data_IF_047987859439
#
_entry.id   IF_047987859439
#
_cell.length_a   1.000
_cell.length_b   1.000
_cell.length_c   1.000
_cell.angle_alpha   90.00
_cell.angle_beta   90.00
_cell.angle_gamma   90.00
#
_symmetry.space_group_name_H-M   'P 1'
#
loop_
_entity.id
_entity.type
_entity.pdbx_description
1 polymer ?
#
# COMPACT_ATOMS: atom_id res chain seq x y z
N UNK A 1 -5.45 -9.79 -3.96
CA UNK A 1 -4.16 -9.08 -4.27
C UNK A 1 -4.22 -8.84 -6.24
N UNK A 2 -3.67 -9.60 -6.51
CA UNK A 2 -3.84 -9.33 -8.01
C UNK A 2 -5.61 -8.75 -8.67
N UNK A 3 -6.21 -9.52 -8.47
CA UNK A 3 -7.90 -9.41 -8.97
C UNK A 3 -8.01 -7.71 -8.93
N UNK A 4 -7.62 -7.15 -7.62
CA UNK A 4 -7.86 -5.67 -6.84
C UNK A 4 -7.28 -4.74 -7.41
N UNK A 5 -6.22 -5.38 -7.87
CA UNK A 5 -5.14 -4.01 -8.58
C UNK A 5 -5.54 -3.96 -9.91
N UNK A 6 -6.20 -5.21 -11.02
CA UNK A 6 -6.73 -4.75 -11.95
C UNK A 6 -8.05 -4.18 -11.86
N UNK A 7 -8.52 -4.19 -10.78
CA UNK A 7 -9.86 -3.46 -10.77
C UNK A 7 -9.50 -2.07 -10.11
N UNK A 8 -8.63 -1.73 -9.81
CA UNK A 8 -8.21 -0.01 -8.90
C UNK A 8 -8.55 1.10 -9.63
N UNK A 9 -8.81 1.71 -9.46
CA UNK A 9 -9.11 3.46 -10.44
C UNK A 9 -7.80 4.04 -9.69
N UNK A 10 -7.63 3.75 -8.36
CA UNK A 10 -6.31 4.40 -8.24
C UNK A 10 -5.35 3.29 -6.95
N UNK A 11 -4.13 3.32 -7.59
CA UNK A 11 -2.96 2.75 -6.14
C UNK A 11 -1.91 3.52 -5.60
N UNK A 12 -2.08 3.47 -4.70
CA UNK A 12 -1.24 4.06 -3.58
C UNK A 12 -0.19 2.99 -3.07
N UNK A 13 1.24 3.69 -3.53
CA UNK A 13 2.36 2.50 -3.11
C UNK A 13 3.46 3.37 -2.82
N UNK A 14 4.01 2.20 -1.87
CA UNK A 14 5.90 2.87 -1.23
C UNK A 14 6.96 2.42 -2.50
N UNK A 15 8.21 2.39 -2.18
CA UNK A 15 9.13 2.61 -2.74
C UNK A 15 9.72 1.08 -3.06
N UNK A 16 8.90 0.09 -2.12
CA UNK A 16 9.06 -1.37 -2.07
C UNK A 16 8.63 -1.96 -3.42
N UNK A 17 7.62 -1.27 -3.69
CA UNK A 17 6.54 -2.17 -5.09
C UNK A 17 6.98 -2.46 -6.13
N UNK A 18 6.41 -3.95 -6.79
CA UNK A 18 7.04 -4.22 -7.41
C UNK A 18 6.61 -3.64 -8.32
N UNK A 19 7.35 -3.09 -9.53
CA UNK A 19 7.01 -3.10 -11.24
C UNK A 19 6.18 -3.66 -11.91
N UNK A 20 6.40 -5.07 -12.01
CA UNK A 20 5.77 -6.07 -12.45
C UNK A 20 4.27 -6.18 -11.72
N UNK A 21 3.93 -6.01 -10.06
CA UNK A 21 2.67 -5.47 -9.88
C UNK A 21 1.77 -4.22 -10.57
N UNK A 22 2.52 -3.08 -10.24
CA UNK A 22 1.74 -1.63 -11.30
C UNK A 22 1.55 -2.17 -12.25
N UNK A 23 2.13 -3.10 -13.60
CA UNK A 23 2.02 -3.23 -14.62
C UNK A 23 0.40 -4.20 -15.03
N UNK A 24 -0.09 -4.46 -13.69
CA UNK A 24 -1.37 -5.50 -13.49
C UNK A 24 -2.49 -4.27 -13.42
N UNK A 25 -2.14 -3.02 -13.38
CA UNK A 25 -3.19 -1.84 -12.79
C UNK A 25 -3.63 -1.72 -14.42
N UNK A 26 -5.04 -1.43 -14.24
CA UNK A 26 -5.52 -0.83 -15.79
C UNK A 26 -5.17 0.35 -16.23
N UNK A 27 -4.92 0.72 -17.89
CA UNK A 27 -4.61 1.84 -18.38
C UNK A 27 -4.80 3.20 -18.31
N UNK A 28 -6.29 3.27 -17.41
CA UNK A 28 -7.05 4.47 -16.71
C UNK A 28 -6.46 4.43 -15.15
N UNK A 29 -6.11 3.51 -14.50
CA UNK A 29 -5.54 3.32 -12.89
C UNK A 29 -4.29 4.76 -12.74
N UNK A 30 -4.85 5.22 -12.01
CA UNK A 30 -4.07 6.64 -11.30
C UNK A 30 -2.75 6.04 -10.25
N UNK A 31 -1.48 6.19 -10.73
CA UNK A 31 -0.41 5.76 -9.56
C UNK A 31 0.16 6.67 -8.74
N UNK A 32 0.00 6.70 -7.44
CA UNK A 32 1.02 7.42 -6.95
C UNK A 32 1.80 6.93 -5.82
N UNK A 33 2.97 7.24 -6.29
CA UNK A 33 4.07 6.65 -5.50
C UNK A 33 4.05 7.54 -4.43
N UNK A 34 4.24 7.12 -3.07
CA UNK A 34 4.24 7.63 -2.04
C UNK A 34 5.91 7.17 -0.99
N UNK A 35 6.57 6.42 -1.76
CA UNK A 35 7.68 6.22 -1.29
C UNK A 35 9.09 7.15 -1.20
N UNK A 36 9.83 6.90 -0.47
CA UNK A 36 10.94 7.38 -0.62
C UNK A 36 12.46 7.21 -1.37
N UNK A 37 12.43 7.30 -2.59
CA UNK A 37 14.11 7.35 -2.89
C UNK A 37 14.83 7.94 -2.20
N UNK A 38 16.22 7.63 -1.75
CA UNK A 38 17.06 7.89 -0.53
C UNK A 38 17.73 9.33 -0.37
N UNK A 39 17.77 10.01 0.74
CA UNK A 39 18.32 10.73 1.02
C UNK A 39 17.49 12.33 1.52
N UNK A 40 16.46 12.37 0.78
CA UNK A 40 15.65 13.34 0.77
C UNK A 40 14.61 13.25 2.26
N UNK A 41 15.23 13.69 3.43
CA UNK A 41 14.34 13.41 4.53
C UNK A 41 13.53 14.27 4.60
N UNK A 42 13.67 15.95 4.01
CA UNK A 42 12.59 16.96 4.50
C UNK A 42 11.65 16.78 3.75
N UNK A 43 11.18 15.74 2.59
CA UNK A 43 10.20 15.96 1.53
C UNK A 43 9.23 14.32 2.17
N UNK A 44 9.56 13.87 3.25
CA UNK A 44 8.10 13.27 3.68
C UNK A 44 7.50 13.40 3.80
N UNK A 45 6.47 12.50 2.43
CA UNK A 45 4.93 12.64 2.94
C UNK A 45 4.67 12.48 4.61
N UNK A 46 4.22 13.15 5.18
CA UNK A 46 4.00 12.45 6.65
C UNK A 46 2.67 11.41 6.83
N UNK A 47 3.10 11.10 7.55
CA UNK A 47 1.91 9.54 7.57
C UNK A 47 0.36 10.34 7.22
N UNK A 48 0.12 11.09 7.86
CA UNK A 48 -0.55 12.25 7.50
C UNK A 48 -0.95 12.57 6.91
N UNK A 49 -0.34 13.14 5.74
CA UNK A 49 -0.34 13.11 4.18
C UNK A 49 -0.84 11.56 3.35
N UNK A 50 -0.40 10.56 3.82
CA UNK A 50 -0.79 9.44 2.80
C UNK A 50 -2.12 9.22 3.50
N UNK A 51 -2.41 9.39 4.68
CA UNK A 51 -4.04 8.98 5.10
C UNK A 51 -5.23 9.91 4.80
N UNK A 52 -4.79 11.39 4.23
CA UNK A 52 -5.31 12.55 4.11
C UNK A 52 -5.53 12.24 2.64
N UNK A 53 -4.81 11.99 1.50
CA UNK A 53 -4.65 11.43 0.13
C UNK A 53 -5.47 10.10 0.41
N UNK A 54 -5.67 8.97 1.01
CA UNK A 54 -6.38 7.61 0.94
C UNK A 54 -7.75 8.24 1.36
N UNK A 55 -7.90 9.19 2.02
CA UNK A 55 -9.60 9.95 2.53
C UNK A 55 -9.68 10.68 1.32
N UNK A 56 -9.34 11.44 0.59
CA UNK A 56 -9.82 12.45 -0.15
C UNK A 56 -10.18 11.29 -1.30
N UNK A 57 -9.48 10.24 -1.89
CA UNK A 57 -9.31 9.70 -3.11
C UNK A 57 -10.52 8.87 -3.17
N UNK A 58 -10.89 8.17 -1.55
CA UNK A 58 -11.96 7.35 -1.38
C UNK A 58 -13.31 8.41 -1.54
N UNK A 59 -13.65 9.71 -0.91
CA UNK A 59 -14.49 10.30 -0.76
C UNK A 59 -14.83 10.93 -1.42
N UNK A 60 -13.88 11.91 -1.91
CA UNK A 60 -14.13 13.29 -3.00
C UNK A 60 -14.13 12.72 -3.98
N UNK A 61 -13.60 11.46 -4.41
CA UNK A 61 -13.11 11.32 -6.30
C UNK A 61 -14.33 9.94 -6.20
N UNK A 62 -14.62 9.51 -5.19
CA UNK A 62 -15.60 8.20 -5.23
C UNK A 62 -14.77 6.50 -5.76
N UNK A 63 -13.49 6.68 -5.73
CA UNK A 63 -12.61 6.09 -6.83
C UNK A 63 -12.43 4.59 -5.82
N UNK A 64 -12.22 3.47 -6.32
CA UNK A 64 -12.03 2.23 -5.78
C UNK A 64 -10.03 2.12 -5.79
N UNK A 65 -9.88 2.73 -4.38
CA UNK A 65 -8.65 2.94 -4.19
C UNK A 65 -7.50 1.69 -3.59
N UNK A 66 -6.36 0.93 -3.83
CA UNK A 66 -5.81 -0.40 -3.06
C UNK A 66 -4.43 0.91 -2.95
N UNK A 67 -4.56 0.36 -1.55
CA UNK A 67 -2.84 0.82 -1.07
C UNK A 67 -2.17 -0.37 -1.15
N UNK A 68 -0.94 -0.30 -2.12
CA UNK A 68 -0.21 -1.32 -2.09
C UNK A 68 0.65 -1.25 -1.37
N UNK A 69 1.28 -2.33 -0.21
CA UNK A 69 2.45 -2.26 0.29
C UNK A 69 3.48 -3.11 0.33
N UNK A 70 4.59 -3.64 0.35
CA UNK A 70 5.73 -4.53 -0.05
C UNK A 70 5.57 -5.49 1.77
N UNK A 71 5.34 -6.74 1.16
CA UNK A 71 5.20 -7.50 2.28
C UNK A 71 3.99 -7.90 2.65
N UNK A 72 3.81 -8.06 3.80
CA UNK A 72 2.32 -8.08 5.27
C UNK A 72 2.38 -6.26 5.13
N UNK A 73 0.60 -5.72 5.28
CA UNK A 73 0.32 -4.57 5.89
C UNK A 73 0.52 -4.73 7.37
N UNK A 74 0.10 -5.66 8.13
CA UNK A 74 0.83 -5.98 9.49
C UNK A 74 2.40 -6.08 9.90
N UNK A 75 2.80 -6.34 9.00
CA UNK A 75 4.04 -6.43 9.48
C UNK A 75 5.33 -5.46 9.51
N UNK A 76 5.33 -4.33 10.66
CA UNK A 76 5.93 -3.22 10.39
C UNK A 76 5.63 -2.36 9.20
N UNK A 77 4.83 -2.37 8.80
CA UNK A 77 4.05 -1.74 7.57
C UNK A 77 2.87 -0.40 7.86
N UNK A 78 2.75 0.05 9.10
CA UNK A 78 1.43 0.89 9.79
C UNK A 78 0.79 0.88 9.20
N UNK A 79 0.12 -0.44 8.51
CA UNK A 79 -1.61 -0.66 8.10
C UNK A 79 -2.48 0.35 9.19
N UNK A 80 -2.01 0.27 10.30
CA UNK A 80 -3.44 0.29 11.45
C UNK A 80 -3.47 1.95 11.15
N UNK A 81 -2.70 3.15 10.92
CA UNK A 81 -2.58 4.22 11.22
C UNK A 81 -3.50 4.72 10.06
N UNK A 82 -3.52 4.18 8.82
CA UNK A 82 -3.92 4.24 7.21
C UNK A 82 -5.17 3.92 7.35
N UNK A 83 -5.56 2.60 7.78
CA UNK A 83 -7.35 2.22 8.25
C UNK A 83 -7.96 3.04 9.63
N UNK A 84 -7.33 3.59 10.24
CA UNK A 84 -8.15 4.40 10.96
C UNK A 84 -8.04 5.95 10.58
N UNK A 85 -7.58 6.36 10.24
CA UNK A 85 -8.12 7.48 9.46
C UNK A 85 -9.10 7.54 8.86
N UNK A 86 -9.10 6.04 7.45
CA UNK A 86 -10.26 5.58 6.41
C UNK A 86 -11.48 5.10 7.29
N UNK A 87 -11.36 4.65 8.31
CA UNK A 87 -12.94 4.13 9.17
C UNK A 87 -13.02 5.67 9.85
N UNK A 88 -12.62 6.06 10.40
CA UNK A 88 -12.62 7.58 10.62
C UNK A 88 -13.77 8.70 9.86
N UNK A 89 -13.20 8.57 8.57
CA UNK A 89 -13.70 9.36 7.74
C UNK A 89 -15.14 8.51 7.17
N UNK A 90 -15.15 7.16 7.59
CA UNK A 90 -16.45 6.67 7.19
C UNK A 90 -16.23 5.47 5.91
N UNK A 91 -14.91 5.27 5.33
CA UNK A 91 -14.83 4.61 4.27
C UNK A 91 -14.62 3.15 4.84
N UNK A 92 -14.97 1.77 3.88
CA UNK A 92 -15.34 0.88 3.40
C UNK A 92 -13.98 0.26 3.43
N UNK A 93 -13.04 -0.61 4.75
CA UNK A 93 -11.80 -0.95 4.24
C UNK A 93 -11.15 -2.21 4.65
N UNK A 94 -11.31 -3.61 3.52
CA UNK A 94 -10.33 -4.94 3.70
C UNK A 94 -9.22 -4.73 3.12
N UNK A 95 -8.58 -5.69 4.11
CA UNK A 95 -7.66 -6.02 4.62
C UNK A 95 -7.09 -7.21 3.49
N UNK A 96 -6.19 -7.37 3.07
CA UNK A 96 -5.52 -8.74 2.37
C UNK A 96 -4.16 -8.34 2.39
N UNK A 97 -4.00 -9.73 3.02
CA UNK A 97 -2.56 -10.60 3.67
C UNK A 97 -1.80 -10.21 2.65
N UNK A 98 0.15 -10.61 2.94
CA UNK A 98 0.61 -10.50 2.27
C UNK A 98 1.73 -11.53 2.73
N UNK A 99 2.91 -11.83 1.91
CA UNK A 99 3.98 -12.58 1.94
C UNK A 99 4.86 -12.05 2.84
N UNK A 100 5.15 -11.87 4.24
CA UNK A 100 6.34 -10.91 4.73
C UNK A 100 7.78 -11.87 4.51
N UNK A 101 8.68 -10.50 4.44
CA UNK A 101 9.98 -11.12 4.18
C UNK A 101 10.47 -11.63 5.61
N UNK A 102 9.71 -11.46 7.03
CA UNK A 102 10.43 -12.29 7.89
C UNK A 102 10.12 -13.68 8.05
N UNK A 103 9.28 -13.61 6.79
CA UNK A 103 8.84 -15.29 6.96
C UNK A 103 10.04 -16.07 5.75
N UNK A 104 9.57 -15.56 4.56
CA UNK A 104 10.12 -15.57 3.17
C UNK A 104 11.69 -15.53 3.14
N UNK A 105 12.46 -14.41 4.09
CA UNK A 105 13.51 -14.12 4.05
C UNK A 105 14.85 -15.66 4.27
N UNK A 106 14.24 -16.12 5.67
CA UNK A 106 14.92 -17.44 5.96
C UNK A 106 14.36 -18.70 4.99
N UNK A 107 13.37 -18.81 4.99
CA UNK A 107 12.64 -19.81 4.09
C UNK A 107 13.37 -19.61 2.76
N UNK A 108 13.85 -18.82 2.08
CA UNK A 108 14.98 -18.45 1.09
C UNK A 108 16.44 -18.98 1.33
N UNK A 109 17.13 -18.77 2.53
CA UNK A 109 18.05 -19.02 2.91
C UNK A 109 18.41 -20.58 3.73
N UNK A 110 16.89 -21.34 3.51
CA UNK A 110 16.89 -22.58 4.07
C UNK A 110 16.44 -22.46 5.70
N UNK A 111 16.68 -21.25 6.31
CA UNK A 111 16.34 -21.40 7.73
C UNK A 111 15.02 -20.90 8.08
N UNK A 112 14.67 -22.23 9.27
CA UNK A 112 13.78 -22.36 9.96
C UNK A 112 12.92 -21.33 10.65
N UNK A 113 12.21 -21.05 10.65
CA UNK A 113 11.84 -19.74 11.47
C UNK A 113 11.03 -20.27 13.05
N UNK A 114 11.21 -21.50 13.73
CA UNK A 114 10.77 -22.06 14.57
C UNK A 114 12.20 -23.50 14.45
#
# INVERSE_FOLDING_TARGET
GVELLRGAEAVVYDALADDALLSLCGERCELYDVGKRGGQRDKSAAQADIDGLLVELCLKRGMRVVRLKAGDPFVYGRAKTEIQALQEAGVPVEVVPGLSSAVSGPLMAGIPVT
#
